data_IF_343516820632
#
_entry.id   IF_343516820632
#
_cell.length_a   1.000
_cell.length_b   1.000
_cell.length_c   1.000
_cell.angle_alpha   90.00
_cell.angle_beta   90.00
_cell.angle_gamma   90.00
#
_symmetry.space_group_name_H-M   'P 1'
#
loop_
_entity.id
_entity.type
_entity.pdbx_description
1 polymer ?
#
# COMPACT_ATOMS: atom_id res chain seq x y z
N UNK A 1 12.72 24.10 -17.57
CA UNK A 1 12.17 23.38 -16.75
C UNK A 1 10.92 23.15 -16.78
N UNK A 2 10.16 21.64 -16.63
CA UNK A 2 8.70 21.33 -17.11
C UNK A 2 7.92 21.96 -16.06
N UNK A 3 6.95 22.66 -16.43
CA UNK A 3 5.71 23.29 -15.70
C UNK A 3 4.69 22.38 -15.38
N UNK A 4 4.81 21.73 -13.73
CA UNK A 4 3.52 21.03 -13.41
C UNK A 4 1.94 21.59 -13.74
N UNK A 5 1.67 20.81 -14.78
CA UNK A 5 0.19 20.88 -14.75
C UNK A 5 -0.62 20.75 -13.76
N UNK A 6 -1.71 21.69 -13.45
CA UNK A 6 -3.07 21.37 -12.53
C UNK A 6 -4.34 21.79 -13.10
N UNK A 7 -5.22 21.50 -13.03
CA UNK A 7 -6.48 21.81 -13.10
C UNK A 7 -7.69 21.27 -12.58
N UNK A 8 -8.38 22.13 -12.20
CA UNK A 8 -9.12 21.91 -10.86
C UNK A 8 -10.54 20.75 -11.29
N UNK A 9 -10.70 19.97 -10.86
CA UNK A 9 -11.62 18.61 -11.33
C UNK A 9 -13.05 19.04 -10.31
N UNK A 10 -14.51 18.76 -10.82
CA UNK A 10 -15.68 18.89 -10.04
C UNK A 10 -15.34 17.47 -9.09
N UNK A 11 -15.82 18.48 -7.61
CA UNK A 11 -15.46 16.82 -6.56
C UNK A 11 -16.42 15.83 -6.53
N UNK A 12 -16.22 14.82 -6.35
CA UNK A 12 -17.15 13.61 -6.09
C UNK A 12 -16.59 13.24 -4.93
N UNK A 13 -17.91 13.23 -3.68
CA UNK A 13 -17.75 12.35 -2.60
C UNK A 13 -17.28 10.62 -2.73
N UNK A 14 -17.50 10.59 -3.83
CA UNK A 14 -16.89 8.57 -4.09
C UNK A 14 -16.27 8.83 -5.37
N UNK A 15 -14.49 9.00 -5.31
CA UNK A 15 -13.73 9.02 -6.44
C UNK A 15 -14.01 7.89 -7.06
N UNK A 16 -14.21 6.47 -6.29
CA UNK A 16 -14.49 5.11 -7.56
C UNK A 16 -15.43 6.02 -9.12
N UNK A 17 -16.03 6.94 -8.67
CA UNK A 17 -16.87 7.58 -9.77
C UNK A 17 -16.01 7.91 -10.59
N UNK A 18 -15.18 8.73 -10.32
CA UNK A 18 -13.76 9.14 -11.41
C UNK A 18 -12.73 7.98 -11.68
N UNK A 19 -12.36 6.90 -10.64
CA UNK A 19 -11.50 5.91 -11.40
C UNK A 19 -12.47 4.74 -12.26
N UNK A 20 -13.72 5.06 -12.18
CA UNK A 20 -14.57 4.11 -13.59
C UNK A 20 -13.70 4.65 -14.99
N UNK A 21 -13.56 6.07 -15.06
CA UNK A 21 -12.75 6.77 -16.43
C UNK A 21 -12.10 5.36 -16.92
N UNK A 22 -10.91 5.20 -16.00
CA UNK A 22 -9.46 4.39 -15.74
C UNK A 22 -9.70 3.09 -15.70
N UNK A 23 -10.55 2.83 -14.94
CA UNK A 23 -11.21 1.31 -14.70
C UNK A 23 -9.90 0.25 -14.97
N UNK A 24 -10.70 0.20 -16.67
CA UNK A 24 -10.29 -1.20 -17.32
C UNK A 24 -8.73 -0.78 -18.14
N UNK A 25 -8.07 0.57 -17.72
CA UNK A 25 -6.40 0.57 -18.47
C UNK A 25 -5.89 -0.30 -18.02
N UNK A 26 -4.56 -0.85 -18.53
CA UNK A 26 -3.53 -1.20 -18.03
C UNK A 26 -3.39 -0.48 -17.21
N UNK A 27 -2.29 -1.05 -16.13
CA UNK A 27 -1.92 -0.29 -14.78
C UNK A 27 -2.64 0.87 -14.28
N UNK A 28 -3.94 0.52 -14.39
CA UNK A 28 -4.44 1.89 -13.73
C UNK A 28 -5.15 1.43 -11.92
N UNK A 29 -4.65 2.63 -11.35
CA UNK A 29 -4.62 2.41 -9.80
C UNK A 29 -5.30 3.29 -9.20
N UNK A 30 -6.06 2.64 -8.05
CA UNK A 30 -6.81 3.38 -7.00
C UNK A 30 -5.95 2.99 -6.18
N UNK A 31 -5.34 4.54 -5.92
CA UNK A 31 -5.43 4.47 -4.15
C UNK A 31 -6.33 5.09 -3.62
N UNK A 32 -7.11 4.23 -2.04
CA UNK A 32 -8.51 4.88 -1.54
C UNK A 32 -8.19 4.69 -0.10
N UNK A 33 -8.53 5.86 0.38
CA UNK A 33 -8.47 5.99 1.56
C UNK A 33 -9.60 5.81 2.72
N UNK A 34 -10.23 5.19 1.96
CA UNK A 34 -11.61 4.81 2.71
C UNK A 34 -12.81 5.28 3.14
N UNK A 35 -13.96 4.95 2.29
CA UNK A 35 -15.40 5.70 2.48
C UNK A 35 -15.57 6.31 3.76
N UNK A 36 -15.58 7.39 4.45
CA UNK A 36 -16.17 7.96 6.10
C UNK A 36 -15.53 7.69 6.86
N UNK A 37 -14.03 7.67 6.72
CA UNK A 37 -13.20 7.78 8.09
C UNK A 37 -12.83 9.42 8.34
N UNK A 38 -13.55 10.23 9.46
CA UNK A 38 -13.46 11.57 9.44
C UNK A 38 -12.03 11.30 10.41
N UNK A 39 -10.75 12.43 9.87
CA UNK A 39 -9.78 12.22 10.59
C UNK A 39 -8.61 11.76 9.97
N UNK A 40 -9.34 10.40 9.52
CA UNK A 40 -7.68 9.45 8.94
C UNK A 40 -7.94 9.15 7.43
N UNK A 41 -8.60 9.40 6.57
CA UNK A 41 -9.39 9.55 5.52
C UNK A 41 -8.85 10.51 4.51
N UNK A 42 -8.12 11.04 3.81
CA UNK A 42 -8.06 12.68 3.28
C UNK A 42 -7.82 12.42 2.00
N UNK A 43 -7.11 11.48 1.24
CA UNK A 43 -6.79 11.61 0.12
C UNK A 43 -6.81 10.39 -0.95
N UNK A 44 -7.54 10.86 -1.88
CA UNK A 44 -7.58 9.44 -3.18
C UNK A 44 -7.00 10.03 -4.31
N UNK A 45 -5.89 8.75 -4.81
CA UNK A 45 -5.18 9.16 -6.21
C UNK A 45 -5.64 7.89 -6.85
N UNK A 46 -5.86 8.34 -7.98
CA UNK A 46 -6.26 7.53 -9.58
C UNK A 46 -4.69 8.29 -10.37
N UNK A 47 -4.69 7.02 -10.89
CA UNK A 47 -3.55 7.06 -11.85
C UNK A 47 -3.26 6.13 -13.02
N UNK A 48 -3.30 6.32 -14.25
CA UNK A 48 -3.05 5.09 -15.40
C UNK A 48 -2.09 5.48 -16.59
N UNK A 49 -1.97 4.48 -17.35
CA UNK A 49 -0.73 4.71 -18.27
C UNK A 49 0.76 5.59 -17.80
N UNK A 50 1.41 4.42 -16.94
CA UNK A 50 2.59 5.05 -16.64
C UNK A 50 3.68 4.68 -17.64
N UNK A 51 4.41 6.06 -17.86
CA UNK A 51 5.14 6.05 -19.25
C UNK A 51 6.69 5.20 -18.82
N UNK A 52 6.65 4.69 -17.46
CA UNK A 52 8.09 3.62 -17.21
C UNK A 52 7.39 2.54 -16.07
N UNK A 53 7.45 1.30 -16.57
CA UNK A 53 7.30 0.17 -15.86
C UNK A 53 8.66 -0.18 -15.41
N UNK A 54 8.66 -0.64 -14.08
CA UNK A 54 9.80 -1.78 -13.53
C UNK A 54 9.02 -2.99 -13.07
N UNK A 55 9.06 -4.20 -13.23
CA UNK A 55 8.64 -5.32 -13.24
C UNK A 55 9.75 -6.55 -12.98
N UNK A 56 9.96 -6.83 -11.98
CA UNK A 56 10.78 -7.96 -11.33
C UNK A 56 10.31 -9.18 -11.13
N UNK A 57 11.59 -10.23 -11.80
CA UNK A 57 11.09 -11.48 -10.99
C UNK A 57 12.36 -12.01 -10.92
N UNK A 58 12.16 -12.59 -10.20
CA UNK A 58 13.47 -13.29 -9.28
C UNK A 58 14.65 -12.50 -8.82
N UNK A 59 15.84 -12.86 -9.95
CA UNK A 59 16.97 -12.33 -10.39
C UNK A 59 17.22 -11.33 -11.52
N UNK A 60 15.48 -10.99 -11.87
CA UNK A 60 15.74 -9.53 -13.17
C UNK A 60 14.60 -9.05 -12.76
N UNK A 61 14.85 -7.84 -13.23
CA UNK A 61 14.34 -6.67 -13.05
C UNK A 61 14.16 -6.28 -14.69
N UNK A 62 13.29 -6.12 -15.69
CA UNK A 62 12.17 -5.39 -16.63
C UNK A 62 12.04 -4.53 -16.45
N UNK A 63 13.15 -3.19 -17.20
CA UNK A 63 12.43 -1.98 -17.11
C UNK A 63 12.17 -1.33 -18.55
N UNK A 64 10.60 -1.13 -18.75
CA UNK A 64 10.05 -0.64 -19.97
C UNK A 64 9.64 0.93 -19.76
N UNK A 65 10.85 1.39 -20.64
CA UNK A 65 10.52 2.93 -20.86
C UNK A 65 10.43 3.11 -22.63
N UNK A 66 11.04 4.04 -23.31
CA UNK A 66 10.81 4.29 -24.37
C UNK A 66 11.38 2.61 -25.26
N UNK A 67 12.47 1.94 -24.98
CA UNK A 67 12.86 0.96 -24.96
C UNK A 67 12.62 -0.08 -23.64
N UNK A 68 12.50 -1.27 -24.08
CA UNK A 68 12.71 -2.04 -22.69
C UNK A 68 14.58 -3.15 -22.65
N UNK A 69 14.83 -2.84 -21.38
CA UNK A 69 16.00 -3.46 -20.36
C UNK A 69 16.11 -5.05 -19.62
N UNK A 70 16.57 -5.51 -19.52
CA UNK A 70 17.04 -6.40 -18.70
C UNK A 70 18.05 -6.04 -17.20
N UNK A 71 17.84 -5.74 -16.11
CA UNK A 71 19.00 -5.59 -15.22
C UNK A 71 18.99 -6.80 -14.52
N UNK A 72 20.41 -6.86 -13.73
CA UNK A 72 20.79 -7.40 -12.70
C UNK A 72 20.43 -6.63 -11.65
N UNK A 73 20.98 -5.27 -11.62
CA UNK A 73 21.27 -4.59 -10.36
C UNK A 73 19.78 -4.39 -9.45
N UNK A 74 19.87 -3.49 -8.32
CA UNK A 74 18.98 -3.63 -7.19
C UNK A 74 17.74 -2.66 -7.75
N UNK A 75 16.72 -3.95 -7.94
CA UNK A 75 15.61 -3.44 -8.29
C UNK A 75 15.03 -1.69 -7.49
N UNK A 76 15.87 -1.61 -6.39
CA UNK A 76 15.36 0.05 -5.65
C UNK A 76 15.96 0.93 -5.80
N UNK A 77 17.12 0.45 -6.40
CA UNK A 77 18.17 1.70 -7.67
C UNK A 77 17.33 1.81 -8.42
N UNK A 78 17.35 0.86 -9.57
CA UNK A 78 16.73 1.22 -10.42
C UNK A 78 15.26 1.74 -10.28
N UNK A 79 14.54 1.85 -9.58
CA UNK A 79 13.08 2.71 -9.42
C UNK A 79 14.10 3.97 -8.72
N UNK A 80 14.62 4.20 -8.44
CA UNK A 80 15.67 5.60 -7.71
C UNK A 80 15.95 6.17 -9.17
N UNK A 81 16.67 5.96 -10.33
CA UNK A 81 17.13 6.18 -11.48
C UNK A 81 15.99 6.61 -12.23
N UNK A 82 14.99 6.08 -12.35
CA UNK A 82 13.66 6.52 -12.87
C UNK A 82 12.90 7.38 -12.17
N UNK A 83 12.92 7.58 -10.89
CA UNK A 83 11.92 8.60 -10.49
C UNK A 83 13.03 10.02 -11.13
N UNK A 84 14.10 10.22 -10.63
CA UNK A 84 14.88 11.26 -11.15
C UNK A 84 14.07 12.29 -10.73
N UNK A 85 14.14 12.60 -9.39
CA UNK A 85 13.16 13.37 -8.62
C UNK A 85 13.81 14.97 -8.55
N UNK A 86 13.17 15.68 -9.26
CA UNK A 86 13.33 17.02 -8.94
C UNK A 86 12.87 17.75 -7.69
N UNK A 87 13.93 18.13 -6.47
CA UNK A 87 13.16 18.49 -5.58
C UNK A 87 12.63 20.34 -5.49
N UNK A 88 12.72 21.07 -6.83
CA UNK A 88 12.29 22.39 -6.85
C UNK A 88 10.95 22.03 -7.14
N UNK A 89 10.09 20.96 -7.82
CA UNK A 89 8.83 21.04 -7.96
C UNK A 89 8.19 20.50 -7.04
N UNK A 90 7.74 21.51 -6.42
CA UNK A 90 6.58 21.85 -5.14
C UNK A 90 5.19 22.18 -5.62
N UNK A 91 4.47 20.57 -5.79
CA UNK A 91 3.06 20.59 -5.48
C UNK A 91 2.44 21.25 -4.55
N UNK A 92 1.38 21.98 -4.49
CA UNK A 92 0.11 22.22 -3.47
C UNK A 92 -0.44 20.76 -2.67
N UNK A 93 -0.12 19.68 -3.50
CA UNK A 93 -0.90 18.30 -3.32
C UNK A 93 -0.36 17.28 -3.04
N UNK A 94 -0.48 16.23 -2.22
CA UNK A 94 0.36 14.78 -1.66
C UNK A 94 0.95 14.26 -2.93
N UNK A 95 0.40 14.38 -4.02
CA UNK A 95 1.42 13.59 -4.66
C UNK A 95 0.76 14.09 -6.67
N UNK A 96 1.82 14.51 -7.32
CA UNK A 96 1.83 14.75 -8.54
C UNK A 96 2.22 14.35 -9.76
N UNK A 97 2.51 13.05 -9.23
CA UNK A 97 3.46 11.91 -10.36
C UNK A 97 4.02 11.27 -9.14
N UNK A 98 4.87 10.26 -9.98
CA UNK A 98 5.90 9.65 -9.35
C UNK A 98 5.78 7.60 -8.88
N UNK A 99 6.01 6.67 -8.58
CA UNK A 99 5.93 5.43 -8.71
C UNK A 99 4.65 5.30 -7.75
N UNK A 100 4.09 4.51 -8.45
CA UNK A 100 2.54 3.22 -7.56
C UNK A 100 3.30 2.09 -7.67
N UNK A 101 3.04 1.10 -7.11
CA UNK A 101 2.70 -0.45 -7.37
C UNK A 101 2.86 -1.60 -6.39
N UNK A 102 3.37 -2.26 -6.23
CA UNK A 102 3.61 -3.48 -5.49
C UNK A 102 5.05 -3.87 -4.87
N UNK A 103 5.64 -4.30 -3.81
CA UNK A 103 6.62 -5.19 -3.56
C UNK A 103 6.15 -6.09 -2.62
N UNK A 104 6.20 -7.04 -3.90
CA UNK A 104 5.99 -8.30 -3.22
C UNK A 104 6.96 -8.82 -1.76
N UNK A 105 6.71 -9.89 -0.78
CA UNK A 105 7.34 -10.18 -0.08
C UNK A 105 8.48 -11.05 -0.40
N UNK A 106 8.38 -11.75 -1.13
CA UNK A 106 9.42 -12.29 -1.67
C UNK A 106 10.74 -11.61 -2.80
N UNK A 107 10.56 -10.31 -2.82
CA UNK A 107 11.36 -9.12 -3.24
C UNK A 107 13.03 -9.22 -2.37
N UNK A 108 12.19 -9.66 -1.06
CA UNK A 108 13.48 -10.02 0.26
C UNK A 108 14.73 -10.44 -0.78
N UNK A 109 14.35 -11.84 -1.24
CA UNK A 109 15.53 -12.38 -1.74
C UNK A 109 16.45 -11.87 -2.86
N UNK A 110 16.18 -10.39 -2.99
CA UNK A 110 17.40 -9.32 -3.59
C UNK A 110 18.13 -8.92 -2.74
N UNK A 111 17.43 -8.55 -1.17
CA UNK A 111 18.33 -8.00 -0.52
C UNK A 111 18.91 -9.13 0.32
N UNK A 112 18.28 -10.18 0.62
CA UNK A 112 19.34 -11.25 1.38
C UNK A 112 19.03 -12.70 0.91
N UNK A 113 20.14 -13.53 1.49
CA UNK A 113 20.35 -15.01 0.61
C UNK A 113 19.28 -15.61 1.83
N UNK A 114 18.00 -15.72 1.03
CA UNK A 114 16.82 -16.61 1.85
C UNK A 114 16.43 -17.90 1.30
N UNK A 115 15.88 -19.00 2.06
CA UNK A 115 15.38 -20.47 1.04
C UNK A 115 14.58 -20.01 -0.11
N UNK A 116 14.89 -20.90 -0.84
CA UNK A 116 13.48 -20.80 -1.73
C UNK A 116 12.50 -22.24 -1.64
N UNK A 117 11.84 -22.52 -0.58
CA UNK A 117 11.28 -23.89 -0.45
C UNK A 117 9.84 -23.85 -0.75
N UNK A 118 9.09 -22.66 -0.80
CA UNK A 118 7.55 -22.41 -1.20
C UNK A 118 7.70 -22.20 -2.81
N UNK A 119 6.48 -23.28 -2.82
CA UNK A 119 5.85 -23.20 -4.53
C UNK A 119 5.32 -21.80 -4.50
N UNK A 120 5.73 -21.10 -5.92
CA UNK A 120 4.76 -20.05 -6.64
C UNK A 120 3.80 -20.50 -7.09
N UNK A 121 2.73 -20.33 -6.21
CA UNK A 121 1.95 -20.91 -7.16
C UNK A 121 1.12 -19.68 -8.20
N UNK A 122 1.00 -18.36 -7.64
CA UNK A 122 0.34 -17.13 -8.22
C UNK A 122 1.57 -16.89 -9.41
N UNK A 123 2.49 -17.13 -9.73
CA UNK A 123 3.65 -16.57 -10.97
C UNK A 123 3.26 -15.06 -10.99
N UNK A 124 3.26 -14.62 -10.09
CA UNK A 124 3.10 -13.13 -10.31
C UNK A 124 4.36 -12.48 -10.36
N UNK A 125 4.46 -10.93 -10.59
CA UNK A 125 6.03 -10.48 -10.41
C UNK A 125 6.27 -10.34 -9.05
N UNK A 126 7.47 -10.05 -8.57
CA UNK A 126 7.75 -9.81 -7.02
C UNK A 126 7.69 -8.32 -6.79
N UNK A 127 7.86 -7.59 -8.16
CA UNK A 127 7.49 -6.28 -8.06
C UNK A 127 6.88 -5.33 -8.96
N UNK A 128 5.87 -5.20 -9.55
CA UNK A 128 5.60 -4.22 -10.66
C UNK A 128 5.18 -2.97 -9.78
N UNK A 129 5.76 -1.82 -10.58
CA UNK A 129 5.64 -0.51 -9.99
C UNK A 129 6.00 0.31 -11.03
N UNK A 130 4.91 1.22 -11.73
CA UNK A 130 4.61 2.36 -12.84
C UNK A 130 5.11 3.20 -12.35
N UNK A 131 5.70 4.82 -13.09
CA UNK A 131 6.10 5.75 -12.63
C UNK A 131 5.05 6.86 -13.89
N UNK A 132 4.33 7.23 -12.95
CA UNK A 132 3.11 8.03 -13.64
C UNK A 132 3.46 9.41 -13.87
N UNK A 133 3.26 9.72 -15.01
CA UNK A 133 3.17 11.36 -15.04
C UNK A 133 2.23 12.30 -14.77
N UNK A 134 0.33 11.69 -14.45
CA UNK A 134 -0.14 12.16 -14.05
C UNK A 134 -1.14 11.62 -12.81
N UNK A 135 -1.89 11.95 -12.28
CA UNK A 135 -2.56 11.66 -11.17
C UNK A 135 -4.08 12.38 -11.12
N UNK A 136 -5.03 11.70 -10.66
CA UNK A 136 -6.32 12.49 -9.95
C UNK A 136 -5.71 12.51 -8.77
N UNK A 137 -6.07 13.87 -7.90
CA UNK A 137 -6.00 13.65 -6.35
C UNK A 137 -7.31 14.11 -6.15
N UNK A 138 -8.13 13.80 -4.79
CA UNK A 138 -9.21 13.57 -4.64
C UNK A 138 -8.71 14.58 -2.71
N UNK A 139 -8.68 15.51 -2.18
CA UNK A 139 -9.41 15.90 -0.89
C UNK A 139 -10.45 16.14 -0.69
N UNK A 140 -10.51 14.96 0.04
CA UNK A 140 -12.04 15.03 1.06
C UNK A 140 -12.27 15.70 2.33
N UNK A 141 -11.31 16.14 2.57
CA UNK A 141 -11.28 17.51 3.78
C UNK A 141 -12.05 18.77 3.48
N UNK A 142 -11.15 19.05 1.97
CA UNK A 142 -11.50 20.15 1.53
C UNK A 142 -12.26 20.13 0.76
N UNK A 143 -12.87 19.23 0.28
CA UNK A 143 -14.28 18.96 -1.31
C UNK A 143 -13.10 19.65 -2.37
N UNK A 144 -12.29 18.69 -2.87
CA UNK A 144 -11.71 19.62 -4.02
C UNK A 144 -11.14 18.38 -4.39
N UNK A 145 -11.11 18.37 -6.06
CA UNK A 145 -10.17 17.19 -6.69
C UNK A 145 -9.31 18.12 -7.91
N UNK A 146 -8.41 17.90 -7.93
CA UNK A 146 -7.92 17.84 -9.54
C UNK A 146 -6.84 16.91 -10.37
N UNK A 147 -6.97 17.50 -11.11
CA UNK A 147 -5.73 16.67 -12.64
C UNK A 147 -4.69 17.11 -12.07
N UNK A 148 -3.44 16.71 -11.66
CA UNK A 148 -2.07 17.15 -11.59
C UNK A 148 -0.96 16.06 -13.09
N UNK A 149 -0.05 16.82 -12.82
CA UNK A 149 0.85 16.21 -13.98
C UNK A 149 2.14 16.78 -13.67
N UNK A 150 3.37 16.26 -13.38
CA UNK A 150 4.88 16.68 -13.53
C UNK A 150 5.27 17.39 -14.78
N UNK A 151 4.90 16.95 -16.40
CA UNK A 151 5.15 17.62 -17.36
C UNK A 151 6.46 16.32 -17.73
N UNK A 152 7.00 15.46 -17.20
CA UNK A 152 7.95 14.90 -17.72
C UNK A 152 7.71 14.44 -18.86
N UNK A 153 6.86 13.29 -19.25
CA UNK A 153 6.75 12.75 -19.95
C UNK A 153 5.71 14.04 -21.19
N UNK A 154 6.99 14.20 -22.39
CA UNK A 154 5.66 15.18 -23.70
C UNK A 154 4.24 14.72 -24.29
N UNK A 155 3.82 12.88 -23.67
CA UNK A 155 2.42 12.64 -24.18
C UNK A 155 1.97 13.21 -22.65
N UNK A 156 2.04 13.19 -21.91
CA UNK A 156 1.16 14.11 -20.94
C UNK A 156 0.74 15.41 -21.24
N UNK A 157 1.35 16.05 -21.72
CA UNK A 157 1.23 17.04 -22.08
C UNK A 157 0.31 17.21 -23.32
N UNK A 158 0.20 16.74 -24.31
CA UNK A 158 -0.19 16.21 -25.98
C UNK A 158 -1.89 16.03 -25.54
N UNK A 159 -1.70 15.01 -24.31
CA UNK A 159 -3.08 14.56 -23.85
C UNK A 159 -4.06 15.26 -23.32
N UNK A 160 -3.44 16.35 -21.99
CA UNK A 160 -4.08 17.14 -21.08
C UNK A 160 -5.16 17.12 -20.75
N UNK A 161 -5.47 18.14 -22.44
CA UNK A 161 -7.10 18.72 -22.61
C UNK A 161 -8.14 17.04 -22.73
N UNK A 162 -7.63 16.14 -23.08
CA UNK A 162 -8.63 14.59 -23.04
C UNK A 162 -8.85 14.49 -21.77
N UNK A 163 -7.81 14.15 -21.09
CA UNK A 163 -7.42 13.68 -19.74
C UNK A 163 -8.86 14.95 -18.90
N UNK A 164 -8.65 15.94 -19.43
CA UNK A 164 -9.84 16.94 -18.32
C UNK A 164 -10.86 16.37 -18.92
N UNK A 165 -11.27 16.55 -20.08
CA UNK A 165 -12.75 15.99 -20.49
C UNK A 165 -13.05 14.50 -20.18
N UNK A 166 -11.70 13.75 -19.95
CA UNK A 166 -12.10 12.22 -19.38
C UNK A 166 -13.24 12.32 -17.87
N UNK A 167 -11.99 13.28 -17.35
CA UNK A 167 -12.53 13.21 -15.88
C UNK A 167 -13.60 14.23 -15.39
N UNK A 168 -14.16 15.26 -16.20
CA UNK A 168 -14.95 16.37 -15.90
C UNK A 168 -16.76 15.79 -16.97
N UNK A 169 -16.20 14.51 -18.05
CA UNK A 169 -17.82 14.42 -18.16
C UNK A 169 -17.95 13.28 -17.30
N UNK A 170 -19.46 13.12 -17.23
CA UNK A 170 -20.03 12.04 -16.92
C UNK A 170 -19.52 10.74 -17.26
N UNK A 171 -19.36 9.99 -16.55
CA UNK A 171 -18.80 8.64 -16.54
C UNK A 171 -19.77 7.98 -16.81
N UNK A 172 -19.36 7.23 -18.23
CA UNK A 172 -20.37 6.94 -19.06
C UNK A 172 -20.76 5.29 -18.19
N UNK A 173 -22.21 5.34 -18.22
CA UNK A 173 -22.56 3.64 -17.11
C UNK A 173 -22.24 2.52 -18.32
N UNK A 174 -21.01 1.62 -17.68
CA UNK A 174 -20.42 0.84 -18.03
C UNK A 174 -21.41 -0.81 -17.71
N UNK A 175 -21.97 -1.62 -18.71
CA UNK A 175 -22.01 -2.89 -18.24
C UNK A 175 -21.23 -3.46 -17.86
N UNK A 176 -20.93 -3.85 -16.52
CA UNK A 176 -20.02 -5.08 -15.72
C UNK A 176 -20.28 -6.22 -15.79
N UNK A 177 -19.47 -6.99 -16.22
CA UNK A 177 -20.19 -8.79 -15.92
C UNK A 177 -19.82 -8.66 -14.08
N UNK A 178 -20.97 -9.28 -13.78
CA UNK A 178 -21.20 -9.13 -11.91
C UNK A 178 -20.05 -10.51 -11.48
N UNK A 179 -19.31 -9.85 -10.79
CA UNK A 179 -18.20 -10.70 -9.90
C UNK A 179 -18.71 -11.78 -9.09
N UNK A 180 -18.29 -12.74 -9.47
CA UNK A 180 -19.00 -14.38 -8.52
C UNK A 180 -18.23 -14.95 -8.34
N UNK A 181 -17.92 -16.03 -7.03
CA UNK A 181 -17.12 -16.97 -6.60
C UNK A 181 -17.74 -18.35 -7.37
N UNK A 182 -16.66 -18.84 -8.18
CA UNK A 182 -17.39 -20.61 -9.02
C UNK A 182 -17.57 -21.59 -8.48
N UNK A 183 -15.91 -21.57 -7.47
CA UNK A 183 -15.63 -22.64 -6.93
C UNK A 183 -15.90 -22.73 -5.30
N UNK A 184 -15.92 -23.64 -4.54
CA UNK A 184 -15.36 -24.07 -3.24
C UNK A 184 -13.98 -23.30 -3.00
N UNK A 185 -13.99 -22.78 -1.89
CA UNK A 185 -12.77 -21.74 -1.21
C UNK A 185 -11.89 -23.35 -0.77
N UNK A 186 -10.84 -22.69 -0.82
CA UNK A 186 -9.39 -24.13 -0.90
C UNK A 186 -8.97 -23.69 0.35
N UNK A 187 -8.03 -24.06 1.00
CA UNK A 187 -6.76 -23.85 1.98
C UNK A 187 -5.45 -24.03 1.50
N UNK A 188 -4.26 -24.06 1.36
CA UNK A 188 -3.02 -24.57 1.22
C UNK A 188 -2.59 -25.41 2.14
N UNK A 189 -3.60 -25.23 3.75
CA UNK A 189 -3.04 -26.31 4.77
C UNK A 189 -4.24 -26.90 5.17
N UNK A 190 -4.16 -28.27 5.33
CA UNK A 190 -5.12 -28.60 5.56
C UNK A 190 -5.16 -28.42 7.43
N UNK A 191 -6.58 -28.47 8.38
CA UNK A 191 -6.32 -28.18 10.04
C UNK A 191 -5.48 -28.73 10.91
N UNK A 192 -4.98 -30.17 10.37
CA UNK A 192 -4.07 -31.04 11.06
C UNK A 192 -2.63 -30.29 10.19
N UNK A 193 -2.15 -30.30 9.35
CA UNK A 193 -1.16 -29.41 8.79
C UNK A 193 -1.00 -28.46 9.36
N UNK A 194 -1.95 -27.07 9.59
CA UNK A 194 -1.82 -26.24 10.31
C UNK A 194 -1.49 -25.91 11.87
N UNK A 195 -1.96 -26.78 12.12
CA UNK A 195 -1.69 -27.27 13.73
C UNK A 195 -0.10 -27.76 14.03
N UNK A 196 0.15 -28.71 13.03
CA UNK A 196 1.49 -29.18 13.24
C UNK A 196 2.05 -28.25 12.71
N UNK A 197 2.61 -27.09 12.13
CA UNK A 197 2.77 -25.81 11.83
C UNK A 197 3.21 -25.37 12.87
N UNK A 198 2.43 -24.65 13.40
CA UNK A 198 2.15 -23.98 14.58
C UNK A 198 2.69 -24.34 15.82
N UNK A 199 2.88 -25.81 16.15
CA UNK A 199 3.07 -26.59 17.29
C UNK A 199 4.29 -26.58 17.36
N UNK A 200 5.35 -26.64 16.17
CA UNK A 200 6.60 -26.75 15.44
C UNK A 200 6.86 -25.05 16.02
N UNK A 201 6.27 -23.90 16.06
CA UNK A 201 6.69 -22.90 15.80
C UNK A 201 6.79 -22.58 17.28
N UNK A 202 5.83 -22.87 18.25
CA UNK A 202 6.23 -22.67 19.54
C UNK A 202 7.19 -23.63 20.53
N UNK A 203 7.91 -24.33 19.40
CA UNK A 203 8.49 -25.18 20.30
C UNK A 203 10.12 -24.05 19.65
N UNK A 204 10.02 -23.45 18.72
CA UNK A 204 11.14 -23.02 18.57
C UNK A 204 11.40 -21.82 19.01
N UNK A 205 10.01 -20.97 19.55
CA UNK A 205 10.04 -19.78 20.41
C UNK A 205 10.14 -19.85 21.75
N UNK A 206 10.19 -21.48 22.29
CA UNK A 206 10.65 -21.83 23.75
C UNK A 206 11.65 -22.28 23.82
N UNK A 207 12.74 -22.64 22.70
CA UNK A 207 14.13 -23.24 22.13
C UNK A 207 14.94 -21.90 22.43
N UNK A 208 14.10 -20.61 22.00
CA UNK A 208 14.90 -18.86 21.99
C UNK A 208 15.59 -18.76 20.43
N UNK A 209 14.99 -20.05 19.13
CA UNK A 209 15.28 -19.72 17.88
C UNK A 209 14.73 -18.83 17.22
N UNK A 210 13.53 -17.71 18.08
CA UNK A 210 13.23 -17.19 17.10
C UNK A 210 12.20 -16.25 18.43
N UNK A 211 11.55 -15.33 17.69
CA UNK A 211 10.39 -14.48 19.33
C UNK A 211 9.31 -14.67 18.76
N UNK A 212 9.13 -14.58 17.25
CA UNK A 212 7.74 -14.47 16.44
C UNK A 212 7.91 -15.02 15.20
N UNK A 213 6.47 -15.91 14.77
CA UNK A 213 7.00 -16.30 13.05
C UNK A 213 5.32 -15.85 12.56
N UNK A 214 5.28 -15.07 11.47
CA UNK A 214 3.93 -14.91 11.11
C UNK A 214 3.47 -16.19 9.84
N UNK A 215 2.94 -17.25 10.36
CA UNK A 215 2.60 -18.64 9.87
C UNK A 215 1.13 -17.92 9.01
N UNK A 216 1.72 -17.69 7.32
CA UNK A 216 0.62 -17.16 6.62
C UNK A 216 -0.05 -18.66 6.19
N UNK A 217 -1.24 -18.11 5.34
CA UNK A 217 -2.24 -19.41 5.26
C UNK A 217 -2.97 -18.88 3.62
N UNK A 218 -2.63 -19.55 2.73
CA UNK A 218 -3.47 -19.09 1.44
C UNK A 218 -4.91 -19.69 1.18
N UNK A 219 -6.22 -19.08 1.09
CA UNK A 219 -7.20 -19.38 0.45
C UNK A 219 -7.41 -19.48 -0.91
N UNK A 220 -7.78 -20.37 -2.13
CA UNK A 220 -7.93 -19.85 -3.32
C UNK A 220 -9.31 -19.99 -3.99
N UNK A 221 -9.92 -19.96 -4.34
CA UNK A 221 -11.32 -20.10 -5.32
C UNK A 221 -10.81 -19.54 -6.94
N UNK A 222 -11.90 -20.02 -7.59
CA UNK A 222 -12.28 -19.71 -9.18
C UNK A 222 -13.18 -18.41 -8.65
N UNK A 223 -13.15 -17.44 -9.85
CA UNK A 223 -14.33 -16.18 -9.57
C UNK A 223 -14.60 -16.02 -11.36
N UNK A 224 -15.25 -15.22 -11.42
CA UNK A 224 -15.32 -14.73 -12.75
C UNK A 224 -16.29 -13.44 -12.59
N UNK A 225 -16.55 -12.57 -13.77
CA UNK A 225 -16.93 -11.61 -13.61
C UNK A 225 -15.80 -10.35 -13.35
N UNK A 226 -16.29 -9.16 -13.08
CA UNK A 226 -15.45 -7.75 -13.31
C UNK A 226 -14.29 -7.59 -11.82
N UNK A 227 -13.40 -7.86 -11.84
CA UNK A 227 -12.25 -7.56 -10.35
C UNK A 227 -12.81 -6.32 -9.71
N UNK A 228 -12.91 -5.27 -10.70
CA UNK A 228 -13.43 -4.04 -9.87
C UNK A 228 -14.36 -3.93 -9.45
N UNK A 229 -15.82 -4.60 -9.60
CA UNK A 229 -16.66 -4.75 -8.86
C UNK A 229 -16.68 -5.39 -7.34
N UNK A 230 -15.70 -6.71 -7.64
CA UNK A 230 -15.21 -7.41 -6.44
C UNK A 230 -14.72 -6.15 -5.62
N UNK A 231 -13.60 -5.09 -6.00
CA UNK A 231 -13.27 -4.03 -5.50
C UNK A 231 -14.11 -3.50 -4.70
N UNK A 232 -15.14 -2.83 -5.37
CA UNK A 232 -15.94 -1.94 -4.78
C UNK A 232 -16.83 -2.46 -3.50
N UNK A 233 -17.30 -3.66 -3.87
CA UNK A 233 -17.98 -3.88 -3.00
C UNK A 233 -16.98 -4.78 -1.25
N UNK A 234 -15.34 -4.70 -1.60
CA UNK A 234 -14.75 -4.84 -0.71
C UNK A 234 -14.58 -3.88 0.29
N UNK A 235 -14.33 -2.92 -0.23
CA UNK A 235 -14.61 -1.52 0.61
C UNK A 235 -15.66 -0.78 1.23
N UNK A 236 -16.78 -1.36 0.47
CA UNK A 236 -17.59 -1.03 1.06
C UNK A 236 -17.99 -2.05 2.61
N UNK A 237 -17.77 -3.03 2.52
CA UNK A 237 -17.61 -4.29 3.67
C UNK A 237 -16.58 -4.23 4.69
N UNK A 238 -15.60 -3.41 4.23
CA UNK A 238 -14.19 -3.55 5.53
C UNK A 238 -14.06 -1.91 4.38
N UNK A 239 -14.00 -0.91 4.77
CA UNK A 239 -13.60 0.70 4.30
C UNK A 239 -12.17 0.54 5.36
N UNK A 240 -10.55 0.61 4.59
CA UNK A 240 -9.91 0.85 5.25
C UNK A 240 -9.01 1.70 4.80
N UNK A 241 -8.03 2.49 5.33
CA UNK A 241 -7.80 3.62 5.21
C UNK A 241 -6.41 3.67 4.19
N UNK A 242 -5.87 2.59 3.77
CA UNK A 242 -4.92 2.49 2.97
C UNK A 242 -5.02 1.19 1.78
N UNK A 243 -6.47 1.61 1.57
CA UNK A 243 -7.01 0.32 0.60
C UNK A 243 -6.94 1.02 -1.14
N UNK A 244 -6.23 -0.09 -1.81
CA UNK A 244 -5.94 0.19 -3.12
C UNK A 244 -6.53 -1.19 -4.38
N UNK A 245 -6.64 -0.58 -5.25
CA UNK A 245 -6.74 -1.43 -6.48
C UNK A 245 -5.83 -0.89 -7.62
N UNK A 246 -5.30 -2.12 -7.93
CA UNK A 246 -4.04 -2.36 -9.01
C UNK A 246 -4.98 -3.06 -10.09
N UNK A 247 -4.54 -2.61 -11.20
CA UNK A 247 -5.02 -3.21 -12.03
C UNK A 247 -3.54 -3.73 -13.63
N UNK A 248 -2.72 -4.74 -12.88
CA UNK A 248 -1.47 -4.64 -13.65
C UNK A 248 -2.00 -6.13 -14.71
N UNK A 249 -1.18 -6.25 -16.09
CA UNK A 249 -1.42 -7.23 -16.53
C UNK A 249 -0.85 -8.35 -16.09
N UNK A 250 -0.74 -8.69 -15.15
CA UNK A 250 -0.26 -9.91 -14.14
C UNK A 250 -1.28 -10.06 -13.22
N UNK A 251 -2.02 -9.40 -12.92
CA UNK A 251 -2.91 -9.90 -11.81
C UNK A 251 -3.66 -8.71 -11.22
N UNK A 252 -4.61 -8.34 -11.02
CA UNK A 252 -5.52 -7.36 -10.23
C UNK A 252 -5.34 -7.69 -9.04
N UNK A 253 -4.87 -6.41 -8.00
CA UNK A 253 -4.99 -6.64 -6.54
C UNK A 253 -6.21 -5.33 -6.05
N UNK A 254 -6.84 -6.50 -4.96
CA UNK A 254 -7.79 -5.94 -4.25
C UNK A 254 -6.96 -5.60 -2.64
N UNK A 255 -6.71 -4.47 -2.26
CA UNK A 255 -6.43 -4.70 -0.78
C UNK A 255 -7.19 -3.55 -0.10
N UNK A 256 -7.64 -4.15 1.07
CA UNK A 256 -8.05 -3.01 2.25
C UNK A 256 -7.51 -3.01 3.74
N UNK A 257 -6.18 -2.38 3.57
CA UNK A 257 -5.05 -2.62 4.34
C UNK A 257 -5.67 -1.52 5.69
N UNK A 258 -5.71 -1.53 6.94
CA UNK A 258 -5.49 -0.93 7.79
C UNK A 258 -4.50 0.09 8.14
N UNK A 259 -3.34 -0.74 7.87
CA UNK A 259 -1.76 -0.22 8.44
C UNK A 259 -1.12 0.49 7.18
N UNK A 260 -0.36 1.55 7.75
CA UNK A 260 0.56 2.23 6.97
C UNK A 260 2.17 1.61 7.57
N UNK A 261 2.82 1.35 6.66
CA UNK A 261 3.95 0.95 6.49
C UNK A 261 4.76 2.10 7.03
N UNK A 262 5.15 2.94 6.07
CA UNK A 262 6.13 3.68 5.99
C UNK A 262 5.51 5.33 5.46
N UNK A 263 5.72 6.30 5.74
CA UNK A 263 5.35 7.91 5.24
C UNK A 263 6.84 8.87 5.78
N UNK A 264 6.97 9.36 4.34
CA UNK A 264 8.32 10.32 4.28
C UNK A 264 7.30 11.39 3.68
N UNK A 265 7.60 12.63 4.04
CA UNK A 265 7.29 14.21 4.38
C UNK A 265 8.24 14.79 4.77
N UNK A 266 8.34 16.17 3.67
CA UNK A 266 9.85 16.77 3.83
C UNK A 266 10.88 16.49 4.75
N UNK A 267 11.26 15.17 4.55
CA UNK A 267 12.55 14.56 5.48
C UNK A 267 11.73 14.04 7.05
N UNK A 268 10.54 13.72 7.13
CA UNK A 268 10.10 13.55 8.58
C UNK A 268 9.78 12.31 8.00
N UNK A 269 9.89 11.03 8.42
CA UNK A 269 9.61 9.80 8.83
C UNK A 269 8.75 9.13 9.67
N UNK A 270 7.43 8.55 9.61
CA UNK A 270 6.81 8.56 10.39
C UNK A 270 6.25 6.53 9.97
N UNK A 271 6.19 5.66 11.31
CA UNK A 271 5.41 4.36 10.87
C UNK A 271 4.58 3.88 11.83
N UNK A 272 3.16 3.17 12.23
CA UNK A 272 2.25 3.40 12.91
C UNK A 272 1.71 1.61 13.02
N UNK A 273 2.52 0.73 13.59
CA UNK A 273 2.70 -0.73 14.04
C UNK A 273 1.34 -0.40 14.72
N UNK A 274 0.78 -1.41 14.36
CA UNK A 274 -0.88 -1.85 14.72
C UNK A 274 -0.83 -3.92 15.17
N UNK A 275 -0.39 -3.71 16.88
CA UNK A 275 -0.75 -5.20 17.54
C UNK A 275 -1.75 -5.11 18.29
N UNK A 276 -2.67 -6.32 18.26
CA UNK A 276 -3.97 -6.20 19.16
C UNK A 276 -5.14 -5.51 18.75
N UNK A 277 -6.25 -6.55 18.47
CA UNK A 277 -7.91 -5.24 17.96
C UNK A 277 -8.95 -6.38 18.74
N UNK A 278 -9.56 -5.57 18.64
CA UNK A 278 -10.69 -5.70 19.36
C UNK A 278 -12.17 -5.35 18.22
N UNK A 279 -13.17 -6.39 18.03
CA UNK A 279 -14.06 -5.95 17.52
C UNK A 279 -15.20 -4.96 18.23
N UNK A 280 -15.61 -3.67 17.47
CA UNK A 280 -16.39 -3.22 17.96
C UNK A 280 -17.86 -3.46 17.87
N UNK A 281 -18.65 -3.51 19.42
CA UNK A 281 -19.85 -4.08 19.57
C UNK A 281 -21.03 -3.19 19.28
N UNK A 282 -20.90 -1.85 18.64
CA UNK A 282 -22.23 -1.05 18.02
C UNK A 282 -22.86 -0.43 19.71
N UNK A 283 -22.23 -0.32 21.03
CA UNK A 283 -22.77 0.33 21.87
C UNK A 283 -21.60 0.72 22.83
N UNK A 284 -22.18 1.78 22.99
CA UNK A 284 -21.01 2.55 23.85
C UNK A 284 -20.14 1.72 25.17
N UNK A 285 -20.71 1.68 26.04
CA UNK A 285 -20.63 0.67 27.32
C UNK A 285 -19.99 -0.55 26.90
N UNK A 286 -20.56 -1.60 25.93
CA UNK A 286 -19.32 -2.33 25.49
C UNK A 286 -18.16 -2.19 24.42
N UNK A 287 -18.19 -1.25 24.00
CA UNK A 287 -17.05 -0.39 23.56
C UNK A 287 -15.75 -0.18 23.93
N UNK A 288 -16.16 0.58 25.22
CA UNK A 288 -15.51 0.97 26.32
C UNK A 288 -14.56 0.23 27.26
N UNK A 289 -15.68 -1.22 27.23
CA UNK A 289 -15.26 -2.22 28.13
C UNK A 289 -14.38 -3.27 26.66
N UNK A 290 -13.81 -3.30 25.86
CA UNK A 290 -13.44 -3.60 24.41
C UNK A 290 -12.23 -2.87 24.50
N UNK A 291 -12.12 -1.26 24.60
CA UNK A 291 -11.00 -0.93 24.53
C UNK A 291 -10.04 -0.91 25.87
N UNK A 292 -10.95 -0.97 26.82
CA UNK A 292 -10.20 -1.25 28.52
C UNK A 292 -9.74 -2.81 28.46
N UNK A 293 -9.99 -3.63 27.92
CA UNK A 293 -9.73 -4.93 28.03
C UNK A 293 -8.23 -5.04 26.64
N UNK A 294 -8.08 -4.03 25.37
CA UNK A 294 -7.08 -4.27 24.70
C UNK A 294 -6.22 -3.42 25.26
N UNK A 295 -6.61 -2.19 25.98
CA UNK A 295 -5.66 -1.48 26.86
C UNK A 295 -4.86 -2.38 27.98
N UNK A 296 -5.40 -3.28 28.24
CA UNK A 296 -5.16 -3.85 29.73
C UNK A 296 -4.25 -5.26 29.00
N UNK A 297 -4.21 -5.52 27.75
CA UNK A 297 -3.83 -6.86 27.90
C UNK A 297 -2.30 -6.75 27.72
N UNK A 298 -1.43 -7.62 28.39
CA UNK A 298 0.28 -7.74 28.67
C UNK A 298 0.53 -8.24 27.03
N UNK A 299 -0.06 -9.42 26.69
CA UNK A 299 0.24 -9.72 25.09
C UNK A 299 0.16 -9.03 24.51
N UNK A 300 -1.18 -8.25 23.79
CA UNK A 300 -0.40 -7.66 23.24
C UNK A 300 0.34 -6.05 23.17
N UNK A 301 0.21 -5.45 24.74
CA UNK A 301 1.27 -4.69 24.55
C UNK A 301 2.99 -4.70 24.49
N UNK A 302 2.73 -6.31 24.81
CA UNK A 302 4.33 -7.07 24.69
C UNK A 302 5.22 -6.90 23.02
N UNK A 303 3.64 -7.73 22.39
CA UNK A 303 3.85 -8.00 20.93
C UNK A 303 4.01 -6.75 20.44
N UNK A 304 3.14 -5.85 20.91
CA UNK A 304 3.53 -4.11 19.98
C UNK A 304 4.66 -3.21 20.15
N UNK A 305 5.41 -3.69 21.89
CA UNK A 305 6.59 -3.01 22.05
C UNK A 305 7.59 -3.71 21.43
N UNK A 306 7.72 -5.03 20.79
CA UNK A 306 8.43 -5.42 20.36
C UNK A 306 8.66 -5.34 18.88
N UNK A 307 7.40 -4.85 18.16
CA UNK A 307 7.49 -4.49 16.97
C UNK A 307 7.55 -3.14 16.52
N UNK A 308 7.48 -2.36 17.70
CA UNK A 308 8.04 -0.86 17.60
C UNK A 308 9.59 -1.05 18.25
N UNK A 309 10.25 -1.95 18.69
CA UNK A 309 11.52 -1.58 18.63
C UNK A 309 12.38 -2.61 17.01
N UNK A 310 11.58 -3.12 16.41
CA UNK A 310 12.32 -4.11 15.33
C UNK A 310 12.13 -2.24 14.04
N UNK A 311 10.60 -1.72 14.51
CA UNK A 311 10.67 -0.45 13.30
C UNK A 311 12.05 0.55 14.02
N UNK A 312 12.13 0.83 15.26
CA UNK A 312 13.03 1.63 15.45
C UNK A 312 14.52 1.40 14.86
N UNK A 313 15.01 0.05 14.65
CA UNK A 313 16.34 -0.07 14.31
C UNK A 313 15.86 -0.46 12.96
N UNK A 314 15.07 -0.55 11.95
CA UNK A 314 14.60 -0.59 10.72
C UNK A 314 15.02 1.12 10.28
N UNK A 315 14.21 1.98 11.24
CA UNK A 315 14.06 3.07 10.97
C UNK A 315 15.75 4.02 11.06
N UNK A 316 16.27 3.42 12.08
CA UNK A 316 17.71 4.24 12.71
C UNK A 316 18.90 4.07 11.20
N UNK A 317 18.87 2.86 10.58
CA UNK A 317 19.45 2.75 9.63
C UNK A 317 19.58 4.01 8.30
N UNK A 318 18.29 4.60 8.20
CA UNK A 318 18.56 5.71 6.97
C UNK A 318 17.70 6.72 7.94
N UNK A 319 17.65 7.19 9.17
CA UNK A 319 17.66 8.13 10.22
C UNK A 319 18.57 8.80 10.37
N UNK A 320 18.59 10.04 10.84
CA UNK A 320 19.75 11.08 11.91
C UNK A 320 19.78 10.65 13.15
N UNK A 321 20.93 10.52 13.39
CA UNK A 321 21.48 10.31 14.93
C UNK A 321 20.49 10.54 15.84
N UNK A 322 19.96 9.50 17.00
CA UNK A 322 18.99 10.66 17.72
C UNK A 322 17.92 10.81 17.47
N UNK A 323 17.49 10.67 15.89
CA UNK A 323 15.93 11.78 15.59
C UNK A 323 14.61 10.60 15.73
N UNK A 324 15.04 8.87 15.91
CA UNK A 324 14.16 8.10 15.99
C UNK A 324 13.70 8.08 17.45
N UNK A 325 12.49 8.36 17.37
CA UNK A 325 11.05 8.77 18.86
C UNK A 325 10.13 7.93 18.56
N UNK A 326 9.81 7.51 20.10
CA UNK A 326 8.37 6.90 19.83
C UNK A 326 7.13 7.73 20.53
N UNK A 327 6.62 9.20 19.87
CA UNK A 327 6.12 10.00 20.30
C UNK A 327 4.73 9.28 20.89
N UNK A 328 4.47 8.11 20.62
CA UNK A 328 2.82 7.55 20.99
C UNK A 328 2.99 6.38 21.33
N UNK A 329 2.53 5.71 22.41
CA UNK A 329 3.04 4.04 22.68
C UNK A 329 2.10 3.47 23.11
N UNK A 330 0.52 2.45 22.59
CA UNK A 330 -0.28 1.47 23.12
C UNK A 330 -1.26 2.69 23.08
N UNK A 331 -1.26 3.93 21.75
CA UNK A 331 -2.76 4.29 21.52
C UNK A 331 -3.82 3.38 21.06
N UNK A 332 -5.12 3.79 21.38
CA UNK A 332 -6.08 3.37 20.82
C UNK A 332 -6.96 3.75 19.63
N UNK A 333 -7.10 3.43 18.75
CA UNK A 333 -7.64 3.96 17.45
C UNK A 333 -8.84 3.25 16.94
N UNK A 334 -9.90 3.82 16.95
CA UNK A 334 -10.82 3.28 16.64
C UNK A 334 -11.31 3.92 15.40
N UNK A 335 -12.22 2.33 14.34
CA UNK A 335 -12.64 1.72 13.17
C UNK A 335 -13.81 1.46 13.10
N UNK A 336 -14.45 1.29 12.07
CA UNK A 336 -15.69 1.20 11.96
C UNK A 336 -16.62 0.00 12.60
N UNK A 337 -15.36 -0.78 12.38
CA UNK A 337 -15.40 -2.64 12.58
C UNK A 337 -15.11 -2.83 14.09
N UNK A 338 -13.50 -2.24 14.15
CA UNK A 338 -12.43 -2.55 15.21
C UNK A 338 -11.92 -1.16 16.09
N UNK A 339 -11.09 -1.95 17.09
CA UNK A 339 -10.26 -0.82 18.12
C UNK A 339 -8.67 -1.06 17.94
N UNK A 340 -8.30 -0.73 17.10
CA UNK A 340 -6.44 -1.41 16.99
C UNK A 340 -5.83 -0.61 18.66
N UNK A 341 -4.67 -1.29 18.56
CA UNK A 341 -3.70 -0.89 19.62
C UNK A 341 -2.44 -0.14 18.70
N UNK A 342 -2.11 1.11 18.51
CA UNK A 342 -1.24 1.23 17.75
C UNK A 342 0.09 2.21 18.80
N UNK A 343 1.01 2.50 17.67
CA UNK A 343 2.03 2.57 18.39
C UNK A 343 2.75 3.69 17.15
N UNK A 344 3.56 4.92 18.04
CA UNK A 344 3.55 5.54 16.30
C UNK A 344 5.30 6.10 16.61
N UNK A 345 5.65 5.24 15.41
CA UNK A 345 7.46 5.74 15.31
C UNK A 345 7.74 6.80 14.40
N UNK A 346 8.75 7.81 14.57
CA UNK A 346 8.56 8.58 13.89
C UNK A 346 10.75 8.83 13.73
N UNK A 347 11.07 9.64 12.58
CA UNK A 347 12.39 9.77 12.45
C UNK A 347 12.62 10.78 11.43
N UNK A 348 13.77 11.09 11.03
CA UNK A 348 14.31 12.65 10.45
C UNK A 348 15.30 11.53 9.31
N UNK A 349 15.22 11.71 7.99
CA UNK A 349 15.82 11.10 7.10
C UNK A 349 17.50 12.09 7.56
N UNK A 350 18.35 10.76 7.15
CA UNK A 350 19.85 11.51 7.46
C UNK A 350 20.28 12.31 6.27
N UNK A 351 21.05 12.71 6.17
CA UNK A 351 21.57 13.61 5.02
C UNK A 351 22.05 12.64 3.75
N UNK A 352 21.38 12.66 2.27
CA UNK A 352 21.83 12.20 1.36
C UNK A 352 20.85 10.98 1.20
N UNK A 353 20.29 10.53 2.38
CA UNK A 353 19.05 9.72 1.83
C UNK A 353 17.57 9.80 1.63
N UNK A 354 17.04 9.06 1.07
CA UNK A 354 15.54 9.29 0.55
C UNK A 354 14.76 7.95 1.30
N UNK A 355 13.26 8.23 0.50
CA UNK A 355 12.73 7.74 0.46
C UNK A 355 12.62 6.29 0.28
N UNK A 356 13.45 5.84 -0.76
CA UNK A 356 13.56 4.61 -1.37
C UNK A 356 14.72 4.38 -0.73
N UNK A 357 15.66 4.41 -0.43
CA UNK A 357 16.54 4.38 1.08
C UNK A 357 15.91 3.61 2.06
N UNK A 358 14.74 4.50 2.42
CA UNK A 358 14.59 3.72 3.65
C UNK A 358 13.28 2.43 3.87
N UNK A 359 13.36 2.66 2.80
CA UNK A 359 12.15 1.18 1.80
C UNK A 359 12.39 0.02 1.94
N UNK A 360 14.00 0.14 1.25
CA UNK A 360 14.82 -1.02 0.57
C UNK A 360 15.35 -1.05 2.21
N UNK A 361 15.99 -0.37 3.16
CA UNK A 361 16.43 -0.68 5.06
C UNK A 361 15.30 -0.98 5.88
N UNK A 362 14.24 -1.13 5.70
CA UNK A 362 12.72 -1.35 6.17
C UNK A 362 12.13 -2.40 5.61
N UNK A 363 12.46 -2.87 4.82
CA UNK A 363 11.50 -4.07 3.69
C UNK A 363 12.19 -5.31 4.17
N UNK A 364 11.55 -6.43 4.07
CA UNK A 364 10.00 -6.45 4.36
C UNK A 364 9.74 -6.07 5.88
N UNK A 365 8.51 -5.50 6.05
CA UNK A 365 8.22 -5.11 7.15
C UNK A 365 8.26 -6.04 7.99
N UNK A 366 8.28 -6.26 9.11
CA UNK A 366 7.74 -6.82 10.77
C UNK A 366 6.34 -7.51 10.66
#
# INVERSE_FOLDING_TARGET
>A
MPIPLLTELPYRPDSAALFEAVADRPWAVFLDSGLHYPGQARYDIIAAEPHVRLVTRGGLTEVHADTSELSRADPFELLRDQLAIDPSCRCEVPFSGGAIGYFGYDLARRLERLPARARDSERIPDMAVGIYDWAVVVDHSEQRAWLVGQGRDPDTDRKWGGLVRLFTAASPERQRAPFRVTSPVTSNFTPKGYGYAFDHILDYIRAGDCYQVNLAQRFTAQASGDPWLAYQRLRLINPAPYSAYLNTPYAQILSASPERFLRVADGQVETKPIKGTRPRAGHAKLDAERIAELVASEKDRAENLMIVDLLRNDLSKNCAIGSVKVPRLFEVESFATVHHLVSTVTGRLAEGRDAIDLLRGAFPGG
#
